data_IF_700790044028
#
_entry.id   IF_700790044028
#
_cell.length_a   1.000
_cell.length_b   1.000
_cell.length_c   1.000
_cell.angle_alpha   90.00
_cell.angle_beta   90.00
_cell.angle_gamma   90.00
#
_symmetry.space_group_name_H-M   'P 1'
#
loop_
_entity.id
_entity.type
_entity.pdbx_description
1 polymer ?
#
# COMPACT_ATOMS: atom_id res chain seq x y z
N UNK A 1 2.25 11.91 14.70
CA UNK A 1 2.81 10.65 13.43
C UNK A 1 1.86 11.02 12.58
N UNK A 2 2.95 11.11 11.46
CA UNK A 2 2.90 10.81 10.09
C UNK A 2 3.77 10.06 9.49
N UNK A 3 2.60 8.98 8.35
CA UNK A 3 3.84 8.52 7.27
C UNK A 3 3.73 8.88 5.88
N UNK A 4 4.42 8.87 5.00
CA UNK A 4 4.61 9.01 3.86
C UNK A 4 4.39 7.88 2.93
N UNK A 5 3.21 8.01 1.84
CA UNK A 5 2.79 6.68 0.89
C UNK A 5 2.94 7.48 -0.13
N UNK A 6 4.10 6.29 -1.30
CA UNK A 6 4.46 7.00 -2.48
C UNK A 6 3.92 6.06 -3.61
N UNK A 7 3.18 6.60 -4.23
CA UNK A 7 2.35 5.64 -5.75
C UNK A 7 2.62 6.71 -7.21
N UNK A 8 1.97 5.96 -7.95
CA UNK A 8 2.24 6.26 -9.71
C UNK A 8 3.70 6.93 -10.00
N UNK A 9 3.79 8.18 -10.48
CA UNK A 9 4.56 8.57 -11.40
C UNK A 9 5.25 9.29 -10.57
N UNK A 10 5.75 8.91 -8.92
CA UNK A 10 6.82 9.54 -8.25
C UNK A 10 6.04 10.29 -6.69
N UNK A 11 4.51 9.91 -6.83
CA UNK A 11 3.78 10.97 -6.49
C UNK A 11 3.80 10.29 -4.74
N UNK A 12 3.70 11.65 -3.80
CA UNK A 12 3.50 11.16 -2.44
C UNK A 12 2.54 11.86 -1.67
N UNK A 13 1.99 11.07 -0.84
CA UNK A 13 0.85 12.11 0.32
C UNK A 13 1.22 11.53 1.92
N UNK A 14 0.85 12.73 2.32
CA UNK A 14 1.25 12.21 4.17
C UNK A 14 -0.39 11.42 4.49
N UNK A 15 -0.41 10.50 5.43
CA UNK A 15 -1.45 10.26 6.06
C UNK A 15 -0.70 10.07 7.62
N UNK A 16 -2.15 10.29 8.91
CA UNK A 16 -2.17 10.16 9.87
C UNK A 16 -2.45 8.85 10.32
N UNK A 17 -1.59 7.86 10.93
CA UNK A 17 -2.09 6.38 10.63
C UNK A 17 -2.42 6.23 12.12
N UNK A 18 -2.65 7.28 12.76
CA UNK A 18 -3.45 7.36 14.64
C UNK A 18 -5.19 7.41 14.31
N UNK A 19 -5.66 6.28 13.28
CA UNK A 19 -6.88 5.86 13.47
C UNK A 19 -6.86 4.17 12.97
N UNK A 20 -7.85 4.05 12.63
CA UNK A 20 -8.27 2.55 12.26
C UNK A 20 -7.93 1.92 11.23
N UNK A 21 -6.85 0.93 10.89
CA UNK A 21 -6.43 0.53 9.37
C UNK A 21 -7.70 0.39 7.92
N UNK A 22 -8.90 0.55 8.73
CA UNK A 22 -9.99 0.26 7.41
C UNK A 22 -10.37 1.85 7.30
N UNK A 23 -10.31 2.79 7.92
CA UNK A 23 -10.65 3.90 8.00
C UNK A 23 -8.98 4.77 7.37
N UNK A 24 -8.28 4.13 7.70
CA UNK A 24 -6.62 4.71 7.07
C UNK A 24 -6.47 4.11 5.43
N UNK A 25 -6.77 3.10 5.10
CA UNK A 25 -7.27 2.37 4.16
C UNK A 25 -7.74 3.10 2.86
N UNK A 26 -9.16 3.40 3.57
CA UNK A 26 -10.70 3.96 2.91
C UNK A 26 -10.14 5.79 2.13
N UNK A 27 -8.99 6.19 2.91
CA UNK A 27 -8.38 7.42 2.81
C UNK A 27 -7.21 7.85 1.94
N UNK A 28 -6.71 6.55 2.13
CA UNK A 28 -5.78 6.35 1.16
C UNK A 28 -6.04 6.19 -0.05
N UNK A 29 -7.10 5.23 -0.31
CA UNK A 29 -7.62 5.20 -1.65
C UNK A 29 -8.16 6.54 -2.26
N UNK A 30 -8.90 7.26 -1.32
CA UNK A 30 -9.48 8.39 -1.87
C UNK A 30 -8.70 9.67 -2.42
N UNK A 31 -7.58 9.60 -1.98
CA UNK A 31 -6.47 10.37 -2.54
C UNK A 31 -5.40 10.10 -3.21
N UNK A 32 -5.22 8.82 -3.50
CA UNK A 32 -4.32 8.39 -4.53
C UNK A 32 -4.68 7.19 -5.98
N UNK A 33 -5.75 7.63 -6.56
CA UNK A 33 -6.17 7.56 -7.85
C UNK A 33 -6.45 6.14 -7.51
N UNK A 34 -7.27 5.62 -6.19
CA UNK A 34 -7.50 4.22 -6.12
C UNK A 34 -9.23 3.90 -6.40
N UNK A 35 -10.00 3.20 -6.64
CA UNK A 35 -11.73 2.62 -6.64
C UNK A 35 -12.13 2.33 -5.25
N UNK A 36 -13.19 2.62 -5.60
CA UNK A 36 -13.19 1.85 -3.99
C UNK A 36 -13.16 0.29 -3.30
N UNK A 37 -13.66 -0.27 -4.31
CA UNK A 37 -13.60 -2.00 -4.80
C UNK A 37 -11.86 -2.38 -4.53
N UNK A 38 -10.86 -1.29 -5.12
CA UNK A 38 -9.25 -1.55 -5.06
C UNK A 38 -9.18 -2.64 -3.63
N UNK A 39 -8.50 -3.86 -4.22
CA UNK A 39 -8.15 -4.23 -2.77
C UNK A 39 -7.03 -3.42 -2.69
N UNK A 40 -6.49 -2.63 -1.51
CA UNK A 40 -4.90 -2.31 -1.30
C UNK A 40 -4.71 -2.40 -0.10
N UNK A 41 -3.05 -2.60 -0.49
CA UNK A 41 -2.02 -2.70 1.22
C UNK A 41 -0.90 -1.52 0.77
N UNK A 42 -0.27 -1.52 2.38
CA UNK A 42 1.37 -1.07 2.34
C UNK A 42 2.36 -2.00 2.01
N UNK A 43 3.59 -1.56 1.67
CA UNK A 43 4.57 -2.38 1.61
C UNK A 43 5.73 -1.50 2.23
N UNK A 44 6.79 -1.86 2.71
CA UNK A 44 8.13 -1.07 2.71
C UNK A 44 9.00 -0.89 1.59
N UNK A 45 9.71 -0.33 1.55
CA UNK A 45 10.77 -0.28 0.72
C UNK A 45 12.03 -1.62 0.01
N UNK A 46 11.39 -2.65 1.25
CA UNK A 46 11.52 -3.64 0.55
C UNK A 46 11.24 -4.78 -0.12
N UNK A 47 9.51 -4.63 -0.07
CA UNK A 47 8.37 -4.91 -0.72
C UNK A 47 7.48 -5.87 0.20
N UNK A 48 8.13 -5.78 1.70
CA UNK A 48 7.10 -6.61 2.92
C UNK A 48 6.40 -5.96 3.12
N UNK A 49 4.72 -6.49 3.29
CA UNK A 49 3.62 -6.20 2.94
C UNK A 49 3.02 -5.94 4.88
N UNK A 50 2.47 -4.53 4.93
CA UNK A 50 1.91 -4.50 6.24
C UNK A 50 0.85 -5.10 6.88
N UNK A 51 0.12 -5.61 5.71
CA UNK A 51 -0.77 -6.77 5.59
C UNK A 51 -2.13 -6.01 7.15
N UNK A 52 -2.74 -4.60 6.62
CA UNK A 52 -3.31 -3.86 7.33
C UNK A 52 -5.07 -4.30 7.09
N UNK A 53 -5.19 -4.69 6.11
CA UNK A 53 -6.42 -5.51 5.79
C UNK A 53 -6.69 -6.78 6.94
N UNK A 54 -6.17 -7.23 7.17
CA UNK A 54 -5.82 -8.24 8.06
C UNK A 54 -6.39 -7.62 9.64
N UNK A 55 -6.09 -6.83 9.91
CA UNK A 55 -6.43 -6.10 11.43
C UNK A 55 -7.54 -4.79 11.11
N UNK A 56 -8.62 -4.66 10.50
CA UNK A 56 -9.60 -3.69 10.11
C UNK A 56 -9.06 -2.30 11.31
N UNK A 57 -9.80 -3.33 12.74
CA UNK A 57 -10.19 -2.75 13.50
C UNK A 57 -8.95 -1.96 14.69
N UNK A 58 -7.79 -2.40 14.15
CA UNK A 58 -6.18 -2.11 15.12
C UNK A 58 -6.25 -0.68 14.63
N UNK A 59 -5.45 -0.32 15.56
CA UNK A 59 -4.80 1.57 14.99
C UNK A 59 -3.54 0.65 14.02
N UNK A 60 -3.48 2.01 12.72
CA UNK A 60 -2.10 1.56 12.15
C UNK A 60 -0.97 2.01 12.44
N UNK A 61 -1.08 2.75 14.00
CA UNK A 61 0.24 3.04 14.27
C UNK A 61 0.88 1.62 14.79
N UNK A 62 -0.06 0.78 15.44
CA UNK A 62 0.50 -0.61 15.57
C UNK A 62 1.82 -1.59 14.65
N UNK A 63 1.22 -1.32 13.00
CA UNK A 63 2.17 -1.62 12.35
C UNK A 63 2.70 -0.81 11.22
N UNK A 64 2.61 0.17 11.35
CA UNK A 64 3.30 1.58 10.94
C UNK A 64 3.91 2.78 11.70
N UNK A 65 5.33 2.25 11.10
CA UNK A 65 6.47 3.14 12.21
C UNK A 65 6.72 5.02 11.20
N UNK A 66 6.46 5.88 12.46
CA UNK A 66 7.07 7.14 12.59
C UNK A 66 8.22 7.68 11.09
N UNK A 67 7.77 8.01 10.48
CA UNK A 67 8.93 8.63 9.15
C UNK A 67 9.08 7.60 8.36
N UNK A 68 8.81 6.51 8.40
CA UNK A 68 8.84 5.62 7.40
C UNK A 68 8.24 5.78 5.99
N UNK A 69 8.64 5.36 4.59
CA UNK A 69 8.26 5.67 3.55
C UNK A 69 7.47 4.00 2.92
N UNK A 70 5.92 3.97 3.14
CA UNK A 70 5.69 3.13 2.21
C UNK A 70 5.46 3.04 0.75
N UNK A 71 5.25 2.42 0.23
CA UNK A 71 4.54 1.68 -1.54
C UNK A 71 3.22 1.65 -1.27
N UNK A 72 2.62 1.95 -1.85
CA UNK A 72 1.23 1.66 -2.09
C UNK A 72 1.18 0.56 -3.19
N UNK A 73 0.20 -0.73 -2.70
CA UNK A 73 0.30 -1.92 -3.58
C UNK A 73 -0.82 -2.19 -3.55
N UNK A 74 -1.33 -2.82 -4.79
CA UNK A 74 -2.85 -3.35 -4.90
C UNK A 74 -3.01 -4.51 -5.44
N UNK A 75 -3.59 -5.31 -4.79
CA UNK A 75 -3.89 -6.85 -4.92
C UNK A 75 -4.92 -7.23 -6.70
N UNK A 76 -4.13 -7.77 -6.95
CA UNK A 76 -4.66 -8.37 -8.19
C UNK A 76 -5.02 -9.86 -7.99
N UNK A 77 -6.10 -10.16 -8.30
CA UNK A 77 -6.75 -11.93 -8.62
C UNK A 77 -6.11 -12.56 -9.75
N UNK A 78 -5.27 -13.44 -9.48
CA UNK A 78 -4.69 -14.13 -10.23
C UNK A 78 -5.59 -15.89 -10.78
N UNK A 79 -5.29 -16.12 -12.07
CA UNK A 79 -6.05 -17.26 -12.84
C UNK A 79 -6.17 -18.90 -11.95
N UNK A 80 -5.34 -18.53 -10.98
CA UNK A 80 -5.73 -19.52 -9.78
C UNK A 80 -6.08 -20.02 -8.36
N UNK A 81 -6.69 -18.12 -8.08
CA UNK A 81 -7.65 -17.90 -6.97
C UNK A 81 -6.62 -17.26 -6.19
N UNK A 82 -5.53 -17.16 -6.16
CA UNK A 82 -4.28 -16.41 -5.37
C UNK A 82 -4.54 -14.78 -5.43
N UNK A 83 -4.21 -14.42 -4.05
CA UNK A 83 -4.02 -12.95 -4.42
C UNK A 83 -2.69 -12.65 -4.28
N UNK A 84 -2.17 -11.60 -5.93
CA UNK A 84 -0.71 -10.87 -5.72
C UNK A 84 -0.87 -9.90 -5.42
N UNK A 85 0.08 -9.16 -4.51
CA UNK A 85 0.20 -7.54 -4.62
C UNK A 85 1.21 -7.30 -5.89
N UNK A 86 0.80 -5.40 -6.19
CA UNK A 86 1.78 -5.29 -7.38
C UNK A 86 1.83 -3.75 -6.99
N UNK A 87 3.37 -3.16 -6.82
CA UNK A 87 3.23 -2.08 -6.81
C UNK A 87 2.47 -0.95 -7.76
N UNK A 88 1.86 0.51 -7.31
CA UNK A 88 1.36 1.25 -7.83
C UNK A 88 2.60 1.93 -8.39
N UNK A 89 3.43 2.49 -7.62
CA UNK A 89 4.81 3.09 -7.71
C UNK A 89 5.07 2.74 -9.30
N UNK A 90 5.46 3.73 -10.43
CA UNK A 90 5.95 2.75 -11.61
C UNK A 90 7.23 2.54 -11.86
N UNK A 91 8.11 3.30 -10.84
CA UNK A 91 9.59 2.74 -11.03
C UNK A 91 9.92 1.74 -10.30
N UNK A 92 8.88 1.15 -9.75
CA UNK A 92 8.67 -0.61 -9.13
C UNK A 92 8.27 -1.46 -10.00
N UNK A 93 7.43 -0.88 -10.33
CA UNK A 93 6.84 -2.05 -11.99
C UNK A 93 7.87 -2.36 -13.55
N UNK A 94 8.69 -1.21 -13.05
CA UNK A 94 9.92 -1.53 -14.05
C UNK A 94 10.86 -2.82 -13.70
N UNK A 95 11.29 -2.45 -12.16
CA UNK A 95 12.08 -3.71 -11.55
C UNK A 95 11.25 -5.24 -11.22
N UNK A 96 10.23 -5.51 -11.91
CA UNK A 96 9.48 -6.85 -12.07
C UNK A 96 9.75 -7.28 -13.76
N UNK A 97 10.31 -6.29 -14.27
CA UNK A 97 10.93 -7.33 -15.63
C UNK A 97 12.23 -7.70 -16.05
N UNK A 98 13.13 -7.34 -14.73
CA UNK A 98 14.53 -7.64 -14.35
C UNK A 98 14.20 -9.01 -13.68
N UNK A 99 13.36 -9.45 -13.23
CA UNK A 99 13.25 -10.88 -12.13
C UNK A 99 12.77 -12.05 -12.89
N UNK A 100 12.60 -11.82 -14.56
CA UNK A 100 12.35 -12.91 -15.50
C UNK A 100 13.02 -12.89 -16.65
N UNK A 101 14.60 -12.64 -16.56
CA UNK A 101 15.87 -12.69 -17.17
C UNK A 101 16.57 -14.12 -16.67
#
# INVERSE_FOLDING_TARGET
MFITVRFADDKSELFNPNCRNCLLLSNIKERCDCEDDDFIDLSDESGSLKNLQSHPLDYGTKYLNEREIFILVKGEKTDGGSMTFVPLLEEWKLIRHFWSG
#
